data_IF_509926811147
#
_entry.id   IF_509926811147
#
_cell.length_a   1.000
_cell.length_b   1.000
_cell.length_c   1.000
_cell.angle_alpha   90.00
_cell.angle_beta   90.00
_cell.angle_gamma   90.00
#
_symmetry.space_group_name_H-M   'P 1'
#
loop_
_entity.id
_entity.type
_entity.pdbx_description
1 polymer ?
#
# COMPACT_ATOMS: atom_id res chain seq x y z
N UNK A 1 7.06 14.73 -7.49
CA UNK A 1 7.52 13.27 -7.51
C UNK A 1 7.81 13.78 -5.66
N UNK A 2 7.28 12.62 -5.42
CA UNK A 2 7.97 12.59 -3.52
C UNK A 2 9.11 11.53 -3.37
N UNK A 3 10.37 12.33 -3.69
CA UNK A 3 11.42 11.52 -3.05
C UNK A 3 11.19 10.07 -1.75
N UNK A 4 12.11 9.69 -1.40
CA UNK A 4 12.36 8.43 -0.57
C UNK A 4 12.88 8.97 0.79
N UNK A 5 12.33 9.25 1.69
CA UNK A 5 13.20 10.04 3.06
C UNK A 5 14.78 8.92 3.09
N UNK A 6 14.29 8.06 3.01
CA UNK A 6 15.92 7.27 3.22
C UNK A 6 17.14 6.98 2.27
N UNK A 7 17.08 7.76 1.26
CA UNK A 7 17.68 7.83 0.23
C UNK A 7 17.85 6.67 -0.74
N UNK A 8 16.91 5.84 -0.55
CA UNK A 8 16.51 4.68 -1.36
C UNK A 8 16.27 5.30 -3.11
N UNK A 9 16.74 5.09 -4.09
CA UNK A 9 16.74 5.58 -5.35
C UNK A 9 15.03 5.44 -5.90
N UNK A 10 14.32 5.91 -5.19
CA UNK A 10 12.74 6.02 -4.84
C UNK A 10 11.88 7.12 -5.53
N UNK A 11 10.64 7.21 -5.68
CA UNK A 11 9.99 7.87 -5.47
C UNK A 11 8.71 7.61 -4.79
N UNK A 12 8.06 8.13 -3.51
CA UNK A 12 6.96 7.62 -2.87
C UNK A 12 5.82 7.25 -3.95
N UNK A 13 5.17 8.71 -4.72
CA UNK A 13 4.74 9.27 -4.86
C UNK A 13 4.69 9.78 -6.59
N UNK A 14 4.75 9.14 -8.01
CA UNK A 14 4.83 10.13 -9.75
C UNK A 14 3.60 9.98 -10.26
N UNK A 15 3.15 11.04 -10.13
CA UNK A 15 2.27 12.17 -11.18
C UNK A 15 2.94 12.12 -12.28
N UNK A 16 1.75 10.78 -13.68
CA UNK A 16 1.82 11.33 -15.07
C UNK A 16 0.91 11.17 -15.95
N UNK A 17 0.25 12.39 -16.29
CA UNK A 17 -0.88 12.68 -16.91
C UNK A 17 -2.15 12.60 -15.77
N UNK A 18 -3.14 11.69 -16.10
CA UNK A 18 -3.72 11.61 -14.73
C UNK A 18 -4.07 10.87 -13.79
N UNK A 19 -3.00 10.45 -13.67
CA UNK A 19 -2.69 9.20 -12.52
C UNK A 19 -1.54 9.37 -11.78
N UNK A 20 -1.66 9.04 -10.56
CA UNK A 20 -0.84 9.15 -9.52
C UNK A 20 -0.28 7.49 -9.42
N UNK A 21 0.96 7.40 -9.66
CA UNK A 21 1.48 5.87 -9.71
C UNK A 21 2.24 5.93 -8.12
N UNK A 22 1.87 4.70 -6.92
CA UNK A 22 2.51 4.93 -5.71
C UNK A 22 3.60 3.80 -5.57
N UNK A 23 4.73 3.86 -4.91
CA UNK A 23 5.28 2.82 -4.49
C UNK A 23 4.93 1.80 -3.61
N UNK A 24 4.98 0.82 -3.41
CA UNK A 24 4.95 -0.27 -2.28
C UNK A 24 4.60 0.30 -0.85
N UNK A 25 3.56 0.37 0.13
CA UNK A 25 3.42 0.87 1.12
C UNK A 25 3.76 -0.34 1.66
N UNK A 26 4.62 -0.53 2.64
CA UNK A 26 4.96 -1.32 3.90
C UNK A 26 4.03 -0.62 5.02
N UNK A 27 4.09 -1.82 6.20
CA UNK A 27 3.39 -0.91 7.17
C UNK A 27 4.36 -0.41 8.39
N UNK A 28 4.71 0.83 7.91
CA UNK A 28 5.39 0.95 8.28
C UNK A 28 4.61 2.45 9.39
N UNK A 29 4.68 2.74 11.06
CA UNK A 29 4.15 3.39 11.81
C UNK A 29 4.95 5.03 11.25
N UNK A 30 4.16 5.88 10.80
CA UNK A 30 5.02 7.51 10.44
C UNK A 30 5.22 8.13 11.84
N UNK A 31 4.43 7.22 13.38
CA UNK A 31 5.26 8.37 13.98
C UNK A 31 6.44 8.05 14.70
N UNK A 32 7.06 6.53 14.53
CA UNK A 32 8.23 6.04 14.93
C UNK A 32 9.08 5.75 14.14
N UNK A 33 8.49 5.99 12.42
CA UNK A 33 9.60 5.53 11.29
C UNK A 33 10.06 3.88 11.56
N UNK A 34 9.17 3.16 12.49
CA UNK A 34 9.38 1.73 12.11
C UNK A 34 8.31 0.92 11.52
N UNK A 35 8.57 -0.25 11.56
CA UNK A 35 7.60 -1.23 11.06
C UNK A 35 6.89 -1.77 11.73
N UNK A 36 5.58 -1.86 11.82
CA UNK A 36 5.15 -2.24 12.88
C UNK A 36 5.46 -4.06 12.86
N UNK A 37 5.15 -4.15 14.14
CA UNK A 37 4.77 -5.45 14.54
C UNK A 37 3.36 -5.86 14.40
N UNK A 38 3.16 -7.69 14.37
CA UNK A 38 1.64 -7.68 14.81
C UNK A 38 1.41 -9.24 13.48
N UNK A 39 0.20 -9.43 14.05
CA UNK A 39 -0.46 -10.37 12.89
C UNK A 39 -0.73 -9.13 11.52
N UNK A 40 -1.33 -10.47 11.05
CA UNK A 40 -1.26 -9.63 8.74
C UNK A 40 -2.03 -9.09 9.43
N UNK A 41 -3.52 -9.30 10.00
CA UNK A 41 -4.27 -8.11 10.22
C UNK A 41 -3.99 -6.92 10.07
N UNK A 42 -3.17 -6.45 11.15
CA UNK A 42 -2.87 -5.48 12.11
C UNK A 42 -1.65 -5.14 11.20
N UNK A 43 -0.95 -5.58 10.18
CA UNK A 43 0.01 -5.08 9.10
C UNK A 43 -0.79 -4.60 8.12
N UNK A 44 -2.17 -4.97 7.38
CA UNK A 44 -2.81 -5.00 6.13
C UNK A 44 -3.25 -3.23 6.17
N UNK A 45 -4.11 -3.49 7.83
CA UNK A 45 -4.24 -1.95 8.09
C UNK A 45 -4.01 -0.86 7.93
N UNK A 46 -2.35 -0.76 8.51
CA UNK A 46 -1.26 0.05 8.86
C UNK A 46 -0.74 0.41 7.49
N UNK A 47 -0.93 -1.13 6.43
CA UNK A 47 -0.18 -0.47 4.83
C UNK A 47 -1.57 0.30 4.26
N UNK A 48 -2.74 -0.37 4.45
CA UNK A 48 -3.84 0.85 3.69
C UNK A 48 -4.01 2.01 4.23
N UNK A 49 -3.90 2.21 5.73
CA UNK A 49 -3.75 3.75 6.47
C UNK A 49 -2.63 4.18 5.72
N UNK A 50 -1.61 4.13 5.50
CA UNK A 50 -0.38 4.52 4.92
C UNK A 50 -0.94 5.07 3.40
N UNK A 51 -1.52 4.16 2.68
CA UNK A 51 -2.02 4.21 0.84
C UNK A 51 -2.74 5.82 1.14
N UNK A 52 -3.97 5.84 2.40
CA UNK A 52 -4.57 6.56 2.64
C UNK A 52 -4.05 8.16 2.43
N UNK A 53 -3.30 8.01 3.16
CA UNK A 53 -2.27 9.02 3.64
C UNK A 53 -2.02 10.01 2.65
N UNK A 54 -0.83 8.94 1.93
CA UNK A 54 -0.31 9.50 0.76
C UNK A 54 -0.93 9.59 -0.21
N UNK A 55 -1.96 9.18 -0.81
CA UNK A 55 -3.28 9.68 -1.25
C UNK A 55 -3.53 10.85 -1.54
N UNK A 56 -4.08 11.16 0.13
CA UNK A 56 -4.92 12.56 0.10
C UNK A 56 -3.97 13.59 0.73
N UNK A 57 -2.31 13.02 0.63
CA UNK A 57 -1.07 14.20 0.57
C UNK A 57 -1.34 14.70 -1.40
N UNK A 58 -1.51 13.40 -1.34
CA UNK A 58 -0.90 14.07 -3.31
C UNK A 58 -2.62 14.62 -3.81
N UNK A 59 -3.54 14.75 -2.97
CA UNK A 59 -5.09 15.30 -3.64
C UNK A 59 -5.97 14.29 -4.43
N UNK A 60 -5.67 12.99 -4.16
CA UNK A 60 -6.58 12.05 -4.78
C UNK A 60 -6.90 11.27 -3.16
N UNK A 61 -7.46 9.72 -3.46
CA UNK A 61 -8.46 9.40 -2.23
C UNK A 61 -8.24 7.58 -2.69
N UNK A 62 -8.88 7.04 -1.54
CA UNK A 62 -8.84 5.84 -1.96
C UNK A 62 -9.80 5.50 -3.23
N UNK A 63 -10.85 5.93 -3.46
CA UNK A 63 -12.13 5.54 -3.97
C UNK A 63 -11.95 6.05 -5.11
N UNK A 64 -10.33 6.84 -5.51
CA UNK A 64 -9.52 7.24 -6.74
C UNK A 64 -8.97 5.85 -7.81
N UNK A 65 -8.52 4.78 -6.17
CA UNK A 65 -7.73 3.87 -6.89
C UNK A 65 -8.17 2.46 -7.99
N UNK A 66 -7.74 2.46 -9.02
CA UNK A 66 -7.99 2.33 -10.41
C UNK A 66 -7.17 0.61 -10.30
N UNK A 67 -6.25 0.41 -9.57
CA UNK A 67 -5.60 -0.93 -9.73
C UNK A 67 -4.44 -1.17 -8.20
N UNK A 68 -4.66 -2.21 -7.69
CA UNK A 68 -3.84 -2.17 -6.79
C UNK A 68 -2.46 -3.52 -7.10
N UNK A 69 -1.64 -3.42 -6.61
CA UNK A 69 -1.05 -5.10 -6.12
C UNK A 69 -0.83 -5.12 -4.75
N UNK A 70 -0.91 -6.54 -4.25
CA UNK A 70 -0.61 -6.59 -3.04
C UNK A 70 0.76 -7.85 -3.06
N UNK A 71 1.54 -7.35 -2.30
CA UNK A 71 2.74 -8.42 -2.31
C UNK A 71 2.87 -8.88 -0.59
N UNK A 72 3.00 -10.31 -0.57
CA UNK A 72 2.29 -10.77 0.05
C UNK A 72 3.70 -12.07 0.97
N UNK A 73 4.52 -12.06 2.00
CA UNK A 73 4.86 -13.39 2.08
C UNK A 73 4.63 -14.53 2.21
N UNK A 74 3.28 -15.07 2.25
CA UNK A 74 2.55 -16.24 2.55
C UNK A 74 1.33 -16.50 2.06
N UNK A 75 0.75 -16.98 1.28
CA UNK A 75 -0.53 -16.98 0.43
C UNK A 75 -1.85 -17.51 1.41
N UNK A 76 -1.04 -17.90 2.90
CA UNK A 76 -2.20 -18.44 3.87
C UNK A 76 -2.48 -17.50 4.23
N UNK A 77 -2.19 -15.87 3.78
CA UNK A 77 -2.56 -14.72 4.48
C UNK A 77 -3.62 -14.45 3.24
N UNK A 78 -4.04 -14.93 2.56
CA UNK A 78 -5.02 -14.27 1.21
C UNK A 78 -6.42 -13.55 2.07
N UNK A 79 -7.08 -14.66 2.81
CA UNK A 79 -8.38 -14.68 3.36
C UNK A 79 -8.21 -13.63 4.70
N UNK A 80 -7.31 -13.59 4.88
CA UNK A 80 -7.23 -12.41 5.93
C UNK A 80 -7.06 -10.76 5.85
N UNK A 81 -6.13 -10.96 4.78
CA UNK A 81 -5.94 -9.75 3.78
C UNK A 81 -7.08 -9.58 3.09
N UNK A 82 -7.90 -10.09 2.41
CA UNK A 82 -9.30 -9.62 1.92
C UNK A 82 -10.04 -9.22 3.20
N UNK A 83 -10.04 -9.67 4.50
CA UNK A 83 -11.09 -9.14 5.31
C UNK A 83 -10.80 -7.67 5.72
N UNK A 84 -10.13 -7.18 5.72
CA UNK A 84 -9.25 -6.01 5.71
C UNK A 84 -9.54 -5.15 4.85
N UNK A 85 -8.78 -5.69 3.41
CA UNK A 85 -8.82 -4.97 2.29
C UNK A 85 -10.29 -4.56 1.72
N UNK A 86 -11.55 -4.88 2.53
CA UNK A 86 -12.89 -4.79 1.87
C UNK A 86 -13.54 -3.63 2.91
N UNK A 87 -12.83 -3.58 4.00
CA UNK A 87 -13.20 -2.35 4.90
C UNK A 87 -12.74 -1.26 4.00
N UNK A 88 -11.82 -0.77 3.30
CA UNK A 88 -10.83 -0.04 2.64
C UNK A 88 -11.87 0.29 1.17
N UNK A 89 -11.93 -0.47 0.49
CA UNK A 89 -12.85 -0.52 -0.36
C UNK A 89 -14.21 -1.40 -0.70
N UNK A 90 -15.28 -0.95 0.01
CA UNK A 90 -16.74 -1.76 0.20
C UNK A 90 -17.55 -1.45 -1.37
N UNK A 91 -16.91 -0.88 -1.83
CA UNK A 91 -18.11 -0.16 -2.88
C UNK A 91 -16.59 -0.15 -4.29
N UNK A 92 -17.02 -0.94 -5.46
CA UNK A 92 -16.33 -0.85 -6.85
C UNK A 92 -14.93 -1.23 -7.02
N UNK A 93 -14.57 -1.68 -5.80
CA UNK A 93 -13.22 -2.15 -5.68
C UNK A 93 -12.36 -2.28 -7.35
N UNK A 94 -10.85 -2.20 -6.53
CA UNK A 94 -9.88 -1.60 -7.94
C UNK A 94 -9.88 -3.06 -8.25
N UNK A 95 -8.86 -3.17 -9.48
CA UNK A 95 -8.40 -4.37 -10.16
C UNK A 95 -6.98 -4.31 -9.36
N UNK A 96 -7.43 -6.06 -9.14
CA UNK A 96 -6.09 -6.23 -8.23
C UNK A 96 -5.46 -7.41 -8.65
N UNK A 97 -4.00 -7.53 -8.44
CA UNK A 97 -3.00 -8.79 -8.30
C UNK A 97 -2.38 -9.14 -6.63
N UNK A 98 -2.90 -10.70 -6.38
CA UNK A 98 -1.95 -10.60 -4.99
C UNK A 98 -0.95 -11.94 -5.41
N UNK A 99 0.24 -11.29 -5.41
CA UNK A 99 1.51 -12.02 -5.60
C UNK A 99 2.42 -12.36 -4.03
N UNK A 100 2.96 -13.52 -4.22
CA UNK A 100 3.45 -14.13 -3.33
C UNK A 100 5.03 -13.74 -3.38
N UNK A 101 5.75 -13.33 -2.18
CA UNK A 101 7.40 -12.92 -2.59
C UNK A 101 8.17 -13.89 -1.33
N UNK A 102 9.53 -14.14 -1.65
CA UNK A 102 10.22 -14.48 -1.23
C UNK A 102 10.46 -14.02 -0.17
N UNK A 103 10.96 -12.77 0.18
CA UNK A 103 11.68 -11.62 1.16
C UNK A 103 11.98 -10.77 0.73
N UNK A 104 11.89 -9.74 1.96
CA UNK A 104 11.79 -8.23 2.07
C UNK A 104 13.34 -7.65 2.39
N UNK A 105 14.06 -6.60 1.94
CA UNK A 105 15.18 -6.25 3.26
C UNK A 105 15.20 -5.83 4.43
N UNK A 106 13.33 -5.71 4.90
CA UNK A 106 13.31 -5.61 6.21
C UNK A 106 12.13 -6.92 6.21
N UNK A 107 11.75 -6.51 7.90
CA UNK A 107 10.72 -7.36 8.72
C UNK A 107 9.58 -7.11 8.43
N UNK A 108 8.38 -7.19 7.14
CA UNK A 108 7.52 -6.95 7.34
C UNK A 108 6.76 -8.50 6.28
N UNK A 109 5.43 -8.66 6.39
CA UNK A 109 4.84 -9.55 5.89
C UNK A 109 3.65 -8.61 4.46
N UNK A 110 3.65 -7.77 4.14
CA UNK A 110 2.91 -7.56 3.47
C UNK A 110 3.09 -5.99 3.02
N UNK A 111 3.57 -5.77 1.44
CA UNK A 111 3.14 -3.91 1.30
C UNK A 111 2.31 -4.10 -0.05
N UNK A 112 1.98 -2.88 -0.39
CA UNK A 112 0.71 -2.83 -1.11
C UNK A 112 1.42 -1.13 -2.02
N UNK A 113 1.19 -1.57 -3.82
CA UNK A 113 0.84 -0.61 -4.52
C UNK A 113 0.23 -0.49 -5.30
N UNK A 114 -0.32 1.08 -5.58
CA UNK A 114 -1.68 1.26 -6.14
C UNK A 114 -1.14 2.40 -7.23
N UNK A 115 -1.95 2.63 -8.10
CA UNK A 115 -2.43 3.13 -9.27
C UNK A 115 -3.78 4.00 -8.81
N UNK A 116 -3.56 5.29 -9.05
CA UNK A 116 -5.50 6.51 -8.55
C UNK A 116 -5.19 7.41 -9.94
N UNK A 117 -6.25 7.79 -9.66
CA UNK A 117 -6.40 8.65 -10.54
C UNK A 117 -5.89 9.80 -9.80
N UNK A 118 -5.46 10.91 -10.57
CA UNK A 118 -4.98 12.06 -9.54
C UNK A 118 -5.84 13.23 -9.24
N UNK A 119 -6.93 12.99 -9.18
CA UNK A 119 -7.73 13.80 -8.56
C UNK A 119 -9.12 13.67 -8.82
#
# INVERSE_FOLDING_TARGET
>A
DTPSPNNVPLSAVVKAGDFLFVSGMPPKDHATGKMIKGDIETQTRQVLENLNMVLEASGSSLDKVVKTTVFCVNAAHFRAVNDIYREYFPQDPPARSFVTVGSWPASFDIEIECVAIAS
#
